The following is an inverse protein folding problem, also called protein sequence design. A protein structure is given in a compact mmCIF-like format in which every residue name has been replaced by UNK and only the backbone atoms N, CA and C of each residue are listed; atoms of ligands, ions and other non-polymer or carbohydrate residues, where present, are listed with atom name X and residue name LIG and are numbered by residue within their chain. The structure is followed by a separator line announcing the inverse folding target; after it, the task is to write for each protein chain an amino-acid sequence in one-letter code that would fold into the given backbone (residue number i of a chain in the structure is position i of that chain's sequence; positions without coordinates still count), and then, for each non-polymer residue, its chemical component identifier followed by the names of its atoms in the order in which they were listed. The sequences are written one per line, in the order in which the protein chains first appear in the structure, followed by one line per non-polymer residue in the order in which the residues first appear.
data_IF_554968833562
#
_entry.id   IF_554968833562
#
_cell.length_a   1.000
_cell.length_b   1.000
_cell.length_c   1.000
_cell.angle_alpha   90.00
_cell.angle_beta   90.00
_cell.angle_gamma   90.00
#
_symmetry.space_group_name_H-M   'P 1'
#
loop_
_entity.id
_entity.type
_entity.pdbx_description
1 polymer ?
#
# COMPACT_ATOMS: atom_id res chain seq x y z
N UNK A 1 -5.18 -6.65 -19.80
CA UNK A 1 -4.96 -6.30 -18.34
C UNK A 1 -3.89 -5.12 -18.38
N UNK A 2 -4.11 -3.76 -18.02
CA UNK A 2 -3.28 -3.04 -17.96
C UNK A 2 -2.36 -2.85 -16.72
N UNK A 3 -1.27 -2.94 -16.03
CA UNK A 3 -0.52 -3.19 -15.10
C UNK A 3 -0.47 -1.83 -14.41
N UNK A 4 -0.22 -1.85 -13.13
CA UNK A 4 -0.71 -0.46 -12.27
C UNK A 4 0.36 0.51 -12.05
N UNK A 5 1.10 2.07 -12.29
CA UNK A 5 1.91 1.94 -11.71
C UNK A 5 2.17 2.21 -10.29
N UNK A 6 3.25 2.05 -9.25
CA UNK A 6 3.92 2.07 -8.19
C UNK A 6 4.46 3.29 -7.28
N UNK A 7 3.68 3.14 -6.69
CA UNK A 7 4.09 4.57 -5.89
C UNK A 7 4.83 3.78 -4.35
N UNK A 8 5.77 4.33 -4.15
CA UNK A 8 6.82 3.62 -2.49
C UNK A 8 6.74 4.99 -1.58
N UNK A 9 6.54 5.43 -1.08
CA UNK A 9 6.79 7.35 -0.02
C UNK A 9 7.84 6.68 0.92
N UNK A 10 7.92 5.73 1.01
CA UNK A 10 9.14 5.19 1.83
C UNK A 10 10.61 4.51 1.26
N UNK A 11 10.61 4.45 -0.15
CA UNK A 11 11.48 3.29 -0.47
C UNK A 11 10.91 2.28 -1.12
N UNK A 12 11.23 1.22 -1.62
CA UNK A 12 11.13 -0.07 -1.95
C UNK A 12 12.46 -0.95 -1.68
N UNK A 13 12.77 -1.84 -0.37
CA UNK A 13 14.08 -2.19 -0.64
C UNK A 13 14.00 -3.10 -1.93
N UNK A 14 15.48 -3.70 -2.06
CA UNK A 14 15.87 -4.30 -3.16
C UNK A 14 15.59 -5.94 -2.40
N UNK A 15 14.31 -6.26 -2.72
CA UNK A 15 14.60 -7.81 -2.40
C UNK A 15 13.18 -8.43 -3.57
N UNK A 16 13.84 -9.80 -3.38
CA UNK A 16 12.83 -10.43 -4.58
C UNK A 16 11.56 -10.80 -3.90
N UNK A 17 11.20 -10.54 -2.79
CA UNK A 17 9.76 -11.18 -2.20
C UNK A 17 8.64 -9.78 -2.52
N UNK A 18 9.37 -8.46 -2.14
CA UNK A 18 8.65 -7.28 -2.49
C UNK A 18 8.31 -7.28 -4.36
N UNK A 19 8.96 -7.42 -5.19
CA UNK A 19 8.99 -7.76 -6.23
C UNK A 19 7.78 -8.54 -6.77
N UNK A 20 7.66 -10.01 -6.64
CA UNK A 20 7.09 -10.80 -6.68
C UNK A 20 6.00 -10.38 -6.02
N UNK A 21 5.83 -9.82 -5.13
CA UNK A 21 4.55 -9.89 -4.26
C UNK A 21 4.03 -8.48 -5.09
N UNK A 22 4.44 -7.20 -5.53
CA UNK A 22 4.26 -6.17 -5.95
C UNK A 22 3.56 -6.74 -7.87
N UNK A 23 4.26 -7.34 -8.46
CA UNK A 23 4.28 -8.33 -9.69
C UNK A 23 2.35 -8.71 -9.65
N UNK A 24 2.37 -9.47 -8.57
CA UNK A 24 0.99 -10.48 -8.21
C UNK A 24 -0.01 -9.65 -7.64
N UNK A 25 0.39 -8.47 -7.13
CA UNK A 25 -0.86 -7.51 -6.98
C UNK A 25 -0.96 -6.04 -8.47
N UNK A 26 -0.86 -7.16 -10.09
CA UNK A 26 -0.71 -6.22 -10.63
C UNK A 26 0.26 -5.01 -10.96
N UNK A 27 1.02 -4.98 -9.96
CA UNK A 27 2.22 -3.67 -10.10
C UNK A 27 3.02 -4.09 -11.11
N UNK A 28 3.07 -2.73 -12.27
CA UNK A 28 3.96 -2.25 -13.38
C UNK A 28 5.44 -2.33 -12.83
N UNK A 29 6.25 -2.92 -12.48
CA UNK A 29 7.81 -2.82 -12.14
C UNK A 29 8.80 -2.03 -13.04
N UNK A 30 8.34 -1.56 -14.22
CA UNK A 30 8.86 -1.25 -15.11
C UNK A 30 8.46 0.83 -14.76
N UNK A 31 7.32 0.93 -13.80
CA UNK A 31 7.08 2.19 -13.27
C UNK A 31 6.75 2.30 -12.02
N UNK A 32 7.99 2.05 -11.36
CA UNK A 32 8.34 2.02 -9.73
C UNK A 32 8.30 3.54 -9.54
N UNK A 33 7.60 4.29 -8.54
CA UNK A 33 7.66 5.59 -8.48
C UNK A 33 8.73 5.88 -6.82
N UNK A 34 10.03 5.42 -6.57
CA UNK A 34 10.50 5.47 -5.30
C UNK A 34 10.34 7.18 -4.69
N UNK A 35 10.32 7.29 -3.12
CA UNK A 35 11.08 8.44 -2.90
C UNK A 35 12.48 8.39 -2.95
N UNK A 36 13.15 9.00 -3.66
CA UNK A 36 14.63 9.15 -3.93
C UNK A 36 15.10 9.35 -2.93
N UNK A 37 14.63 10.66 -1.58
CA UNK A 37 15.83 11.33 -0.81
C UNK A 37 14.45 12.21 0.09
N UNK A 38 14.17 12.17 1.09
CA UNK A 38 14.92 13.73 2.16
C UNK A 38 13.31 13.96 2.60
N UNK A 39 11.76 13.69 2.08
CA UNK A 39 10.77 14.23 3.15
C UNK A 39 9.69 13.42 2.04
N UNK A 40 8.27 13.16 3.20
CA UNK A 40 6.72 13.32 2.49
C UNK A 40 6.24 14.28 1.73
N UNK A 41 6.44 15.41 1.87
CA UNK A 41 6.15 16.42 1.18
C UNK A 41 6.55 16.79 0.12
N UNK A 42 8.24 16.77 -0.35
CA UNK A 42 8.85 16.25 -1.66
C UNK A 42 8.58 15.31 -2.65
N UNK A 43 8.07 13.94 -1.85
CA UNK A 43 7.59 12.93 -2.71
C UNK A 43 6.27 13.46 -3.10
N UNK A 44 5.58 14.16 -2.25
CA UNK A 44 3.85 14.62 -2.70
C UNK A 44 3.99 15.40 -3.77
N UNK A 45 4.93 16.75 -3.25
CA UNK A 45 5.34 17.68 -5.22
C UNK A 45 5.70 16.92 -6.12
N UNK A 46 6.35 15.67 -5.87
CA UNK A 46 6.91 15.13 -7.07
C UNK A 46 5.52 14.41 -7.51
N UNK A 47 4.80 13.67 -6.50
CA UNK A 47 3.56 12.80 -7.37
C UNK A 47 2.34 13.96 -8.26
N UNK A 48 1.82 15.31 -8.09
CA UNK A 48 1.53 16.25 -8.17
C UNK A 48 1.70 16.56 -9.78
N UNK A 49 2.84 16.15 -10.23
CA UNK A 49 3.61 16.55 -11.54
C UNK A 49 3.10 14.93 -12.29
N UNK A 50 2.65 13.86 -11.81
CA UNK A 50 2.42 13.32 -12.64
C UNK A 50 1.37 12.81 -13.26
N UNK A 51 0.40 13.33 -14.58
CA UNK A 51 -0.30 13.63 -14.89
C UNK A 51 -1.55 12.09 -14.80
N UNK A 52 -0.46 11.03 -15.08
CA UNK A 52 -1.32 9.78 -15.26
C UNK A 52 -2.12 9.57 -13.50
N UNK A 53 -1.47 10.04 -13.07
CA UNK A 53 -2.47 9.88 -11.43
C UNK A 53 -4.23 10.12 -11.80
N UNK A 54 -4.43 11.19 -12.33
CA UNK A 54 -5.77 11.68 -12.61
C UNK A 54 -6.64 10.96 -13.87
N UNK A 55 -5.91 10.56 -15.21
CA UNK A 55 -6.53 9.40 -15.92
C UNK A 55 -6.39 8.22 -16.28
N UNK A 56 -5.22 8.11 -15.25
CA UNK A 56 -4.61 6.65 -15.67
C UNK A 56 -4.68 5.71 -15.12
N UNK A 57 -4.68 4.30 -14.77
CA UNK A 57 -5.08 3.29 -14.16
C UNK A 57 -4.39 3.48 -12.53
N UNK A 58 -5.16 3.23 -11.92
CA UNK A 58 -5.17 3.67 -10.37
C UNK A 58 -3.61 2.92 -9.48
N UNK A 59 -3.04 3.27 -8.88
CA UNK A 59 -1.57 3.16 -8.53
C UNK A 59 -1.85 2.19 -7.47
N UNK A 60 -0.83 1.38 -7.47
CA UNK A 60 -0.39 0.66 -6.19
C UNK A 60 0.67 1.80 -5.10
N UNK A 61 0.02 1.89 -3.78
CA UNK A 61 0.85 2.34 -2.95
C UNK A 61 1.43 1.72 -1.82
N UNK A 62 2.77 1.78 -1.73
CA UNK A 62 2.69 0.43 -1.07
C UNK A 62 3.91 0.95 0.15
N UNK A 63 3.88 0.57 1.97
CA UNK A 63 4.79 0.79 2.40
C UNK A 63 5.14 -0.06 3.10
N UNK A 64 6.59 -0.56 3.41
CA UNK A 64 7.34 -1.19 3.82
C UNK A 64 7.65 -1.44 5.41
N UNK A 65 7.72 -0.04 5.70
CA UNK A 65 7.85 -0.19 7.27
C UNK A 65 6.88 0.20 7.79
N UNK A 66 6.56 -1.10 8.61
CA UNK A 66 4.94 -1.07 9.16
C UNK A 66 4.58 -0.97 10.65
N UNK A 67 6.38 -0.65 11.52
CA UNK A 67 6.50 -0.79 12.66
C UNK A 67 6.02 0.33 13.46
N UNK A 68 5.68 1.61 12.79
CA UNK A 68 4.64 3.00 13.36
C UNK A 68 3.81 3.08 12.56
N UNK A 69 2.55 1.92 12.53
CA UNK A 69 1.41 2.24 12.01
C UNK A 69 0.68 3.68 12.00
N UNK A 70 0.98 4.17 12.92
CA UNK A 70 0.09 5.58 12.91
C UNK A 70 0.79 6.44 11.84
N UNK A 71 2.40 6.60 11.59
CA UNK A 71 3.15 7.32 10.49
C UNK A 71 2.28 7.06 9.51
N UNK A 72 2.25 5.80 9.26
CA UNK A 72 1.71 5.34 7.62
C UNK A 72 0.12 5.64 7.31
N UNK A 73 -0.49 5.67 8.75
CA UNK A 73 -1.61 6.39 8.26
C UNK A 73 -1.55 7.71 8.03
N UNK A 74 -0.75 8.52 8.86
CA UNK A 74 -0.44 9.52 8.58
C UNK A 74 -0.22 10.16 7.67
N UNK A 75 0.89 9.45 6.43
CA UNK A 75 1.39 9.74 5.34
C UNK A 75 0.41 8.98 4.45
N UNK A 76 -0.58 8.39 4.37
CA UNK A 76 -1.85 8.09 3.96
C UNK A 76 -3.04 9.35 3.85
N UNK A 77 -2.89 9.81 4.89
CA UNK A 77 -4.01 10.94 5.14
C UNK A 77 -3.20 12.17 3.78
N UNK A 78 -2.17 12.65 4.07
CA UNK A 78 -1.40 13.59 3.68
C UNK A 78 -1.65 13.51 2.27
N UNK A 79 -1.01 12.19 1.75
CA UNK A 79 -0.94 11.69 0.57
C UNK A 79 -2.27 12.10 -0.34
N UNK A 80 -3.95 11.65 0.37
CA UNK A 80 -4.71 11.58 -0.08
C UNK A 80 -5.33 13.18 -0.40
N UNK A 81 -5.26 13.77 0.88
CA UNK A 81 -5.68 15.88 0.92
C UNK A 81 -4.80 16.25 -0.72
N UNK A 82 -3.42 15.91 -0.83
CA UNK A 82 -2.45 16.62 -1.66
C UNK A 82 -2.59 16.29 -2.65
N UNK A 83 -3.08 14.69 -2.95
CA UNK A 83 -3.27 14.11 -4.44
C UNK A 83 -4.66 13.25 -4.61
N UNK A 84 -5.97 13.67 -4.59
CA UNK A 84 -7.27 13.32 -4.25
C UNK A 84 -7.22 11.91 -5.31
N UNK A 85 -6.70 11.82 -6.45
CA UNK A 85 -6.88 11.44 -7.23
C UNK A 85 -5.92 9.63 -6.77
N UNK A 86 -5.15 9.62 -5.30
CA UNK A 86 -4.72 8.55 -4.63
C UNK A 86 -6.66 7.71 -3.78
N UNK A 87 -7.43 8.43 -3.59
CA UNK A 87 -8.37 8.04 -3.09
C UNK A 87 -8.83 6.18 -3.17
N UNK A 88 -8.89 6.39 -4.77
CA UNK A 88 -8.82 4.84 -5.32
C UNK A 88 -7.63 4.31 -5.59
N UNK A 89 -6.57 4.47 -4.83
CA UNK A 89 -5.62 3.01 -5.08
C UNK A 89 -5.15 2.38 -4.12
N UNK A 90 -5.32 1.08 -4.44
CA UNK A 90 -5.04 -0.02 -3.56
C UNK A 90 -3.76 0.43 -3.09
N UNK A 91 -3.94 0.36 -1.11
CA UNK A 91 -2.89 0.68 -0.39
C UNK A 91 -2.69 -0.50 0.34
N UNK A 92 -1.28 -1.06 -0.19
CA UNK A 92 -0.38 -2.13 0.54
C UNK A 92 0.54 -1.74 1.53
N UNK A 93 0.40 -2.70 2.85
CA UNK A 93 1.08 -3.31 3.95
C UNK A 93 1.63 -4.26 3.50
N UNK A 94 3.29 -4.02 2.95
CA UNK A 94 4.46 -5.04 3.07
C UNK A 94 4.97 -5.32 4.17
N UNK A 95 4.34 -6.36 5.22
CA UNK A 95 5.45 -7.10 5.70
C UNK A 95 6.78 -7.90 5.30
N UNK A 96 7.45 -7.40 6.12
CA UNK A 96 8.94 -7.99 6.66
C UNK A 96 9.10 -9.43 7.16
N UNK A 97 9.71 -10.08 7.02
CA UNK A 97 10.07 -11.61 7.92
C UNK A 97 10.12 -11.21 9.49
N UNK A 98 9.51 -11.40 10.51
CA UNK A 98 9.68 -11.47 11.95
C UNK A 98 9.16 -10.59 12.31
N UNK A 99 7.76 -10.07 11.71
CA UNK A 99 7.50 -8.13 11.79
C UNK A 99 5.88 -8.66 12.23
N UNK A 100 5.48 -10.21 11.44
CA UNK A 100 3.70 -10.44 11.81
C UNK A 100 3.09 -10.00 13.39
N UNK A 101 4.04 -10.37 13.94
CA UNK A 101 3.20 -9.95 15.61
C UNK A 101 2.98 -8.71 15.76
N UNK A 102 4.23 -8.31 15.86
CA UNK A 102 4.54 -6.98 16.33
C UNK A 102 3.19 -6.28 15.16
N UNK A 103 3.08 -6.12 14.26
CA UNK A 103 2.04 -5.92 13.20
C UNK A 103 1.12 -6.10 13.92
N UNK A 104 0.28 -7.57 14.00
CA UNK A 104 -1.16 -7.66 14.31
C UNK A 104 -1.77 -6.83 15.76
N UNK A 105 -0.60 -6.88 16.86
CA UNK A 105 -0.57 -6.00 17.80
C UNK A 105 -0.84 -4.60 17.86
N UNK A 106 -0.25 -4.11 16.81
CA UNK A 106 -0.67 -2.58 16.51
C UNK A 106 -1.53 -2.27 15.91
N UNK A 107 -2.22 -3.17 14.52
CA UNK A 107 -3.25 -2.97 13.92
C UNK A 107 -4.36 -3.20 14.84
N UNK A 108 -4.74 -4.13 15.55
CA UNK A 108 -5.81 -4.21 16.47
C UNK A 108 -6.18 -3.22 17.41
N UNK A 109 -5.28 -2.43 17.87
CA UNK A 109 -4.97 -0.96 19.12
C UNK A 109 -5.48 0.00 17.99
N UNK A 110 -5.31 -0.24 16.27
CA UNK A 110 -5.25 0.81 15.80
C UNK A 110 -6.64 0.58 14.26
N UNK A 111 -7.31 -0.42 14.49
CA UNK A 111 -7.94 -0.71 13.24
C UNK A 111 -8.53 -2.18 14.12
N UNK A 112 -8.82 -3.14 12.44
CA UNK A 112 -9.49 -3.80 13.05
C UNK A 112 -8.99 -5.14 11.12
N UNK A 113 -8.24 -6.41 12.12
CA UNK A 113 -8.32 -7.19 10.45
C UNK A 113 -9.50 -8.18 10.24
N UNK A 114 -9.32 -8.28 8.83
CA UNK A 114 -10.90 -8.82 8.26
C UNK A 114 -10.62 -10.98 8.53
N UNK A 115 -9.18 -10.72 8.52
CA UNK A 115 -8.53 -12.58 8.62
C UNK A 115 -7.14 -12.49 9.56
N UNK A 116 -6.61 -13.35 9.43
CA UNK A 116 -5.27 -13.74 10.06
C UNK A 116 -4.09 -13.12 8.97
N UNK A 117 -3.28 -12.29 9.67
CA UNK A 117 -1.79 -11.89 8.53
C UNK A 117 -1.45 -12.92 7.66
N UNK A 118 -1.52 -13.92 7.67
CA UNK A 118 -0.42 -14.76 7.07
C UNK A 118 -1.54 -15.08 5.90
N UNK A 119 -2.56 -14.73 6.00
CA UNK A 119 -3.85 -15.66 4.82
C UNK A 119 -4.65 -13.93 4.14
N UNK A 120 -3.42 -12.60 4.07
CA UNK A 120 -3.51 -11.46 2.88
C UNK A 120 -4.80 -10.64 3.50
N UNK A 121 -4.69 -10.33 5.09
CA UNK A 121 -6.09 -9.59 5.30
C UNK A 121 -6.40 -8.43 5.02
N UNK A 122 -7.23 -7.87 4.88
CA UNK A 122 -7.56 -6.27 4.93
C UNK A 122 -7.50 -5.60 6.22
N UNK A 123 -6.89 -4.90 6.28
CA UNK A 123 -6.95 -4.02 8.07
C UNK A 123 -7.89 -2.69 7.53
N UNK A 124 -8.37 -2.76 8.32
CA UNK A 124 -9.40 -1.41 8.17
C UNK A 124 -9.25 -0.46 9.24
N UNK A 125 -8.17 0.94 9.04
CA UNK A 125 -7.97 1.53 10.38
C UNK A 125 -9.48 2.05 10.77
N UNK A 126 -9.68 2.33 12.49
CA UNK A 126 -10.53 2.94 12.70
C UNK A 126 -10.83 4.66 11.86
N UNK A 127 -10.04 5.00 11.27
CA UNK A 127 -10.51 6.48 10.55
C UNK A 127 -11.18 5.81 9.14
N UNK A 128 -11.36 4.49 8.99
CA UNK A 128 -12.45 3.86 8.08
C UNK A 128 -11.00 3.88 6.54
N UNK A 129 -10.31 3.69 6.73
CA UNK A 129 -9.45 3.30 5.68
C UNK A 129 -8.70 1.99 5.65
N UNK A 130 -8.65 1.08 4.56
CA UNK A 130 -8.41 -0.17 3.83
C UNK A 130 -6.95 -0.02 3.32
N UNK A 131 -6.60 -1.35 4.15
CA UNK A 131 -5.14 -1.66 3.91
C UNK A 131 -5.19 -2.85 3.06
N UNK A 132 -4.41 -3.23 2.24
CA UNK A 132 -3.85 -5.20 1.95
C UNK A 132 -2.54 -5.04 3.01
N UNK A 133 -2.65 -5.91 3.85
CA UNK A 133 -1.45 -6.56 4.32
C UNK A 133 -1.23 -7.57 3.47
N UNK A 134 0.09 -7.62 3.07
CA UNK A 134 0.96 -8.30 2.27
C UNK A 134 1.87 -9.13 2.96
N UNK A 135 1.86 -10.36 3.91
CA UNK A 135 2.80 -11.35 4.48
C UNK A 135 4.21 -11.84 3.96
N UNK A 136 5.25 -12.28 4.02
CA UNK A 136 6.47 -12.23 3.58
C UNK A 136 6.46 -13.22 2.32
N UNK A 137 5.20 -14.28 2.73
CA UNK A 137 5.03 -15.59 1.68
C UNK A 137 3.82 -15.15 1.35
N UNK A 138 3.19 -14.60 1.03
CA UNK A 138 1.49 -14.34 0.28
C UNK A 138 1.27 -15.05 -0.45
N UNK A 139 -0.29 -15.80 -0.40
CA UNK A 139 -0.80 -16.62 -1.46
C UNK A 139 -1.26 -15.75 -2.08
N UNK A 140 -0.56 -15.41 -3.48
CA UNK A 140 -0.50 -15.01 -5.14
C UNK A 140 -1.88 -15.10 -5.43
N UNK A 141 -2.40 -15.98 -5.34
CA UNK A 141 -4.14 -15.90 -6.10
C UNK A 141 -4.88 -15.16 -5.08
N UNK A 142 -4.77 -14.87 -3.67
CA UNK A 142 -5.54 -14.26 -3.21
C UNK A 142 -5.06 -12.53 -2.80
N UNK A 143 -3.86 -12.48 -2.92
CA UNK A 143 -3.29 -10.70 -3.20
C UNK A 143 -4.31 -9.87 -4.37
N UNK A 144 -4.44 -10.25 -5.15
CA UNK A 144 -4.82 -9.78 -6.25
C UNK A 144 -6.27 -9.27 -6.14
N UNK A 145 -7.24 -10.13 -5.59
CA UNK A 145 -8.56 -10.11 -5.19
C UNK A 145 -8.56 -9.26 -4.07
N UNK A 146 -7.88 -9.48 -2.88
CA UNK A 146 -7.64 -8.56 -2.08
C UNK A 146 -7.84 -7.03 -2.33
N UNK A 147 -6.84 -6.69 -3.30
CA UNK A 147 -6.24 -5.55 -3.95
C UNK A 147 -7.38 -5.02 -4.53
N UNK A 148 -8.46 -5.81 -5.30
CA UNK A 148 -9.66 -5.56 -6.05
C UNK A 148 -10.56 -5.02 -4.73
N UNK A 149 -11.23 -5.97 -3.81
CA UNK A 149 -11.53 -5.84 -2.76
C UNK A 149 -11.74 -4.03 -2.25
N UNK A 150 -9.89 -3.97 -1.53
CA UNK A 150 -9.84 -2.60 -0.90
C UNK A 150 -10.52 -1.30 -1.79
N UNK A 151 -10.25 -2.05 -3.12
CA UNK A 151 -10.38 -0.22 -4.21
C UNK A 151 -12.32 -0.64 -4.44
N UNK A 152 -13.08 -1.48 -4.13
CA UNK A 152 -14.15 -1.45 -4.08
C UNK A 152 -14.74 -0.86 -2.72
N UNK A 153 -14.73 -0.75 -1.84
CA UNK A 153 -14.60 -0.52 -0.14
C UNK A 153 -14.21 1.08 0.01
N UNK A 154 -13.11 1.41 -0.61
CA UNK A 154 -12.65 2.70 -1.09
C UNK A 154 -13.51 3.77 -1.58
N UNK A 155 -14.46 2.97 -2.56
CA UNK A 155 -15.32 3.92 -3.74
C UNK A 155 -16.62 3.83 -3.11
N UNK A 156 -17.23 3.24 -1.30
CA UNK A 156 -18.36 3.39 -0.55
C UNK A 156 -17.80 4.41 0.26
#
# INVERSE_FOLDING_TARGET
MSLRPILAPQGLPEDEYVRTALWSAEGDLGRIIDAPTSSLDAYVSHLKKLRFLDSGPAPLVCFVDTRALGVVLMARALLEAEVPSLARASWLLLLQEGRAEHFAASAERLGTLDDSVDAVPLWKSRAGQYFVVVPPTPPIARLRARCAEAQMLAML
#
